data_IF_814494985918
#
_entry.id   IF_814494985918
#
_cell.length_a   1.000
_cell.length_b   1.000
_cell.length_c   1.000
_cell.angle_alpha   90.00
_cell.angle_beta   90.00
_cell.angle_gamma   90.00
#
_symmetry.space_group_name_H-M   'P 1'
#
loop_
_entity.id
_entity.type
_entity.pdbx_description
1 polymer ?
#
# COMPACT_ATOMS: atom_id res chain seq x y z
N UNK A 1 -4.59 -14.93 5.98
CA UNK A 1 -5.01 -14.88 4.16
C UNK A 1 -3.75 -15.06 3.74
N UNK A 2 -4.27 -15.13 2.11
CA UNK A 2 -2.27 -15.17 1.28
C UNK A 2 -2.54 -13.65 0.28
N UNK A 3 -1.57 -13.12 0.46
CA UNK A 3 -1.52 -12.09 -0.50
C UNK A 3 -1.12 -12.29 -1.51
N UNK A 4 -1.01 -11.49 -3.24
CA UNK A 4 0.42 -12.14 -4.16
C UNK A 4 2.08 -11.42 -3.67
N UNK A 5 2.83 -11.92 -3.38
CA UNK A 5 3.63 -11.43 -3.33
C UNK A 5 4.30 -9.63 -2.67
N UNK A 6 3.81 -10.46 -1.33
CA UNK A 6 3.87 -8.98 -0.57
C UNK A 6 5.48 -8.93 -0.46
N UNK A 7 6.17 -7.68 -0.33
CA UNK A 7 7.51 -6.98 -0.93
C UNK A 7 7.87 -5.68 0.40
N UNK A 8 6.51 -4.70 0.12
CA UNK A 8 7.11 -3.71 1.08
C UNK A 8 5.96 -3.50 2.47
N UNK A 9 6.35 -3.26 3.25
CA UNK A 9 5.61 -2.83 4.53
C UNK A 9 5.90 -1.62 4.96
N UNK A 10 4.75 -0.76 5.60
CA UNK A 10 4.60 0.43 5.54
C UNK A 10 3.55 0.60 6.82
N UNK A 11 3.18 1.49 8.04
CA UNK A 11 2.66 1.73 8.94
C UNK A 11 3.27 2.51 10.37
N UNK A 12 2.14 2.89 11.12
CA UNK A 12 2.47 3.55 12.41
C UNK A 12 2.18 2.70 13.37
N UNK A 13 2.19 1.81 13.82
CA UNK A 13 2.21 0.82 14.71
C UNK A 13 2.09 -0.81 14.49
N UNK A 14 1.73 -1.46 15.18
CA UNK A 14 2.07 -3.13 15.35
C UNK A 14 0.65 -3.43 15.14
N UNK A 15 -0.13 -2.74 14.82
CA UNK A 15 -1.90 -3.12 14.63
C UNK A 15 -2.33 -1.94 13.68
N UNK A 16 -1.37 -1.67 12.86
CA UNK A 16 -1.47 -0.13 12.01
C UNK A 16 -0.82 -0.13 10.70
N UNK A 17 -0.81 -1.00 9.89
CA UNK A 17 0.23 -0.73 9.05
C UNK A 17 -0.14 -1.58 7.72
N UNK A 18 0.23 -1.36 6.75
CA UNK A 18 -0.26 -1.67 4.70
C UNK A 18 1.18 -2.56 4.74
N UNK A 19 0.26 -3.34 3.68
CA UNK A 19 1.48 -4.64 2.97
C UNK A 19 1.55 -3.75 1.63
N UNK A 20 2.80 -4.36 0.92
CA UNK A 20 2.13 -3.95 -0.80
C UNK A 20 3.44 -4.61 -1.23
N UNK A 21 2.92 -4.85 -2.60
CA UNK A 21 3.70 -5.84 -3.64
C UNK A 21 3.74 -5.09 -5.07
N UNK A 22 3.40 -6.41 -6.31
CA UNK A 22 3.00 -5.84 -7.52
C UNK A 22 1.76 -5.83 -7.83
N UNK A 23 1.24 -5.18 -9.01
CA UNK A 23 0.17 -5.46 -9.65
C UNK A 23 -0.81 -4.80 -8.41
N UNK A 24 -0.14 -3.35 -8.07
CA UNK A 24 -0.60 -2.61 -7.45
C UNK A 24 -1.93 -2.88 -6.27
N UNK A 25 -1.53 -3.84 -5.48
CA UNK A 25 -1.98 -4.73 -4.53
C UNK A 25 -1.40 -4.18 -3.05
N UNK A 26 -2.53 -3.63 -2.33
CA UNK A 26 -1.65 -2.86 -1.04
C UNK A 26 -2.86 -3.16 -0.13
N UNK A 27 -2.49 -3.81 0.83
CA UNK A 27 -3.23 -4.36 1.84
C UNK A 27 -3.61 -3.29 3.28
N UNK A 28 -4.60 -2.98 4.16
CA UNK A 28 -4.10 -2.64 5.33
C UNK A 28 -4.74 -3.43 6.39
N UNK A 29 -3.78 -3.55 7.44
CA UNK A 29 -4.31 -4.14 8.42
C UNK A 29 -4.51 -3.76 10.21
N UNK A 30 -5.34 -3.26 10.39
CA UNK A 30 -6.22 -2.14 11.50
C UNK A 30 -5.80 -3.06 12.57
N UNK A 31 -5.26 -4.12 13.00
CA UNK A 31 -5.49 -4.80 14.53
C UNK A 31 -6.13 -5.87 14.20
N UNK A 32 -7.26 -6.13 13.41
CA UNK A 32 -8.43 -7.18 13.37
C UNK A 32 -8.73 -8.21 12.06
N UNK A 33 -8.48 -6.73 11.16
CA UNK A 33 -8.68 -7.58 9.53
C UNK A 33 -7.78 -6.56 8.47
N UNK A 34 -7.74 -7.67 7.52
CA UNK A 34 -7.22 -6.93 6.03
C UNK A 34 -8.39 -6.14 5.59
N UNK A 35 -7.86 -5.09 4.75
CA UNK A 35 -8.91 -4.63 3.60
C UNK A 35 -7.96 -3.98 2.67
N UNK A 36 -8.20 -3.97 1.32
CA UNK A 36 -7.87 -3.81 0.43
C UNK A 36 -7.81 -1.99 0.04
N UNK A 37 -6.45 -1.84 0.50
CA UNK A 37 -6.05 -0.43 -0.04
C UNK A 37 -6.11 -0.11 -0.79
N UNK A 38 -6.54 1.29 -1.69
CA UNK A 38 -6.85 1.75 -2.91
C UNK A 38 -6.54 0.86 -3.88
N UNK A 39 -7.70 1.04 -4.82
CA UNK A 39 -7.76 0.96 -6.33
C UNK A 39 -6.97 1.99 -7.24
N UNK A 40 -5.45 1.88 -7.19
CA UNK A 40 -4.41 2.28 -7.49
C UNK A 40 -4.38 1.74 -9.14
N UNK A 41 -4.71 2.79 -10.03
CA UNK A 41 -4.84 3.11 -11.15
C UNK A 41 -4.92 1.76 -12.36
N UNK A 42 -5.24 1.56 -13.59
CA UNK A 42 -5.46 -0.01 -14.25
C UNK A 42 -3.93 0.03 -14.89
N UNK A 43 -2.97 0.74 -15.16
CA UNK A 43 -1.35 0.38 -14.61
C UNK A 43 -1.41 -0.48 -14.04
N UNK A 44 -0.19 -1.31 -14.20
CA UNK A 44 0.61 -2.23 -13.24
C UNK A 44 1.85 -1.78 -12.79
N UNK A 45 1.37 -1.23 -11.18
CA UNK A 45 2.98 -0.74 -10.58
C UNK A 45 3.52 -1.94 -9.66
N UNK A 46 5.09 -1.76 -9.56
CA UNK A 46 5.72 -2.43 -8.36
C UNK A 46 5.64 -1.24 -7.28
N UNK A 47 5.05 -1.39 -5.83
CA UNK A 47 5.33 -0.83 -4.93
C UNK A 47 6.97 -0.82 -4.36
N UNK A 48 7.54 0.07 -4.56
CA UNK A 48 8.64 0.44 -3.66
C UNK A 48 8.58 1.17 -2.27
N UNK A 49 7.85 2.08 -2.19
CA UNK A 49 7.72 2.79 -0.55
C UNK A 49 5.97 2.74 0.09
N UNK A 50 6.13 2.74 1.50
CA UNK A 50 4.99 2.68 2.23
C UNK A 50 4.94 3.48 3.04
N UNK A 51 4.34 4.73 3.31
CA UNK A 51 4.61 5.70 4.56
C UNK A 51 3.16 5.99 4.80
N UNK A 52 3.58 6.27 6.03
CA UNK A 52 2.39 6.79 6.94
C UNK A 52 2.68 7.96 7.69
N UNK A 53 1.60 8.92 8.49
CA UNK A 53 1.73 10.22 8.98
C UNK A 53 0.10 10.50 9.52
N UNK A 54 0.13 10.22 10.70
CA UNK A 54 -1.79 10.22 10.81
C UNK A 54 -2.68 9.28 9.92
N UNK A 55 -3.62 10.64 9.39
CA UNK A 55 -4.38 9.07 8.70
C UNK A 55 -3.88 9.63 7.28
N UNK A 56 -2.76 10.24 7.00
CA UNK A 56 -2.44 10.41 4.95
C UNK A 56 -1.44 9.01 5.40
N UNK A 57 -1.58 8.68 3.61
CA UNK A 57 -0.83 6.79 3.36
C UNK A 57 -0.37 7.55 2.46
N UNK A 58 0.97 7.53 2.30
CA UNK A 58 1.74 7.85 0.72
C UNK A 58 1.97 6.82 0.51
N UNK A 59 2.33 6.23 -1.29
CA UNK A 59 2.92 5.07 -1.69
C UNK A 59 3.78 5.16 -2.88
N UNK A 60 4.75 5.58 -2.86
CA UNK A 60 5.34 5.22 -4.19
C UNK A 60 6.12 3.68 -4.72
N UNK A 61 5.57 4.03 -6.38
CA UNK A 61 5.30 3.01 -7.01
C UNK A 61 5.71 3.06 -8.57
N UNK A 62 6.20 2.51 -9.03
CA UNK A 62 6.86 2.80 -10.72
C UNK A 62 6.32 1.35 -11.46
N UNK A 63 6.21 1.22 -12.52
CA UNK A 63 5.35 0.69 -13.57
C UNK A 63 6.73 0.36 -15.05
N UNK A 64 7.76 0.87 -15.11
CA UNK A 64 9.50 1.01 -15.52
C UNK A 64 9.28 1.97 -16.65
N UNK A 65 8.51 2.64 -16.55
CA UNK A 65 8.38 3.61 -17.52
C UNK A 65 8.25 5.16 -16.54
N UNK A 66 8.03 5.22 -15.37
CA UNK A 66 7.55 6.53 -14.72
C UNK A 66 7.72 6.08 -12.98
N UNK A 67 7.73 7.19 -11.92
CA UNK A 67 7.60 6.89 -10.99
C UNK A 67 6.34 7.96 -10.28
N UNK A 68 5.28 7.04 -9.46
CA UNK A 68 3.89 7.48 -9.26
C UNK A 68 4.00 7.81 -7.68
N UNK A 69 3.47 8.90 -7.24
CA UNK A 69 2.90 9.00 -5.61
C UNK A 69 1.90 8.82 -5.73
N UNK A 70 1.14 7.76 -4.65
CA UNK A 70 -0.45 7.77 -4.64
C UNK A 70 -0.13 8.51 -3.38
N UNK A 71 -1.65 9.19 -2.99
CA UNK A 71 -1.92 10.07 -1.51
C UNK A 71 -3.71 9.31 -1.37
N UNK A 72 -3.30 8.32 -0.36
CA UNK A 72 -4.73 7.88 0.34
C UNK A 72 -4.93 8.62 2.10
N UNK A 73 -6.38 8.01 2.45
CA UNK A 73 -6.70 8.15 3.81
C UNK A 73 -6.31 6.81 4.48
N UNK A 74 -5.80 6.50 5.47
CA UNK A 74 -5.67 5.22 6.05
C UNK A 74 -6.91 4.81 6.19
N UNK A 75 -8.07 4.83 5.98
CA UNK A 75 -9.47 4.64 6.17
C UNK A 75 -10.12 4.17 4.74
N UNK A 76 -9.43 4.77 3.57
CA UNK A 76 -9.64 3.98 2.45
C UNK A 76 -8.42 2.90 1.85
#
# INVERSE_FOLDING_TARGET
ESFNAVRRIGGSAKNDFFVGGYRNEIHHYNGEDWFAFSDLSSQTHSIQAIWQIGDSVFVGSTNGFETVMFIGSREE
#
